data_IF_385345469726
#
_entry.id   IF_385345469726
#
_cell.length_a   1.000
_cell.length_b   1.000
_cell.length_c   1.000
_cell.angle_alpha   90.00
_cell.angle_beta   90.00
_cell.angle_gamma   90.00
#
_symmetry.space_group_name_H-M   'P 1'
#
loop_
_entity.id
_entity.type
_entity.pdbx_description
1 polymer ?
#
# COMPACT_ATOMS: atom_id res chain seq x y z
N UNK A 1 -13.92 -21.31 -15.77
CA UNK A 1 -14.05 -20.35 -14.77
C UNK A 1 -13.48 -21.68 -13.34
N UNK A 2 -13.04 -20.87 -12.39
CA UNK A 2 -12.38 -21.87 -11.71
C UNK A 2 -13.46 -21.69 -10.38
N UNK A 3 -12.71 -22.77 -9.38
CA UNK A 3 -13.97 -23.32 -8.39
C UNK A 3 -14.28 -22.45 -7.36
N UNK A 4 -13.07 -21.78 -6.95
CA UNK A 4 -12.89 -20.66 -5.79
C UNK A 4 -13.36 -19.59 -6.02
N UNK A 5 -14.03 -19.12 -7.64
CA UNK A 5 -14.81 -17.94 -7.49
C UNK A 5 -16.06 -18.37 -7.43
N UNK A 6 -16.55 -19.43 -7.17
CA UNK A 6 -17.98 -19.51 -6.32
C UNK A 6 -17.87 -19.54 -5.08
N UNK A 7 -16.69 -19.96 -4.92
CA UNK A 7 -16.76 -20.11 -2.89
C UNK A 7 -16.70 -18.85 -2.10
N UNK A 8 -15.83 -17.84 -2.96
CA UNK A 8 -15.62 -16.44 -2.58
C UNK A 8 -16.77 -15.66 -2.94
N UNK A 9 -17.65 -16.17 -3.95
CA UNK A 9 -18.64 -15.43 -3.95
C UNK A 9 -19.90 -15.68 -3.13
N UNK A 10 -19.83 -17.18 -2.39
CA UNK A 10 -20.74 -17.52 -1.37
C UNK A 10 -20.53 -16.81 0.09
N UNK A 11 -19.49 -16.21 0.00
CA UNK A 11 -19.62 -15.35 1.50
C UNK A 11 -20.23 -14.06 1.60
N UNK A 12 -21.43 -14.40 2.81
CA UNK A 12 -21.95 -13.48 2.36
C UNK A 12 -22.28 -11.99 2.94
N UNK A 13 -20.79 -11.73 3.22
CA UNK A 13 -20.39 -9.87 3.01
C UNK A 13 -20.39 -9.43 1.75
N UNK A 14 -19.98 -10.28 0.84
CA UNK A 14 -18.90 -9.79 -0.47
C UNK A 14 -20.30 -8.98 -1.36
N UNK A 15 -21.40 -9.97 -1.44
CA UNK A 15 -22.43 -9.65 -2.62
C UNK A 15 -23.54 -8.83 -1.72
N UNK A 16 -23.25 -8.26 -0.43
CA UNK A 16 -23.92 -7.23 0.61
C UNK A 16 -23.13 -5.89 0.01
N UNK A 17 -21.53 -5.88 0.12
CA UNK A 17 -20.72 -4.99 -0.32
C UNK A 17 -20.98 -4.17 -1.63
N UNK A 18 -20.86 -5.03 -2.38
CA UNK A 18 -21.10 -5.10 -4.00
C UNK A 18 -22.55 -4.35 -4.47
N UNK A 19 -24.00 -4.56 -3.13
CA UNK A 19 -25.12 -4.17 -3.54
C UNK A 19 -24.98 -2.80 -3.04
N UNK A 20 -24.14 -2.82 -1.91
CA UNK A 20 -24.38 -1.32 -1.05
C UNK A 20 -23.76 -0.34 -1.41
N UNK A 21 -22.18 -0.90 -2.58
CA UNK A 21 -21.24 0.24 -3.38
C UNK A 21 -21.91 0.10 -4.49
N UNK A 22 -23.11 -0.11 -4.70
CA UNK A 22 -24.00 -0.17 -6.06
C UNK A 22 -24.91 1.36 -5.95
N UNK A 23 -25.53 1.30 -5.15
CA UNK A 23 -26.44 2.13 -4.34
C UNK A 23 -26.29 3.72 -3.73
N UNK A 24 -24.75 3.48 -3.31
CA UNK A 24 -24.45 4.57 -3.17
C UNK A 24 -23.70 5.68 -4.03
N UNK A 25 -24.14 6.56 -3.94
CA UNK A 25 -23.81 7.44 -5.55
C UNK A 25 -23.43 8.48 -4.05
N UNK A 26 -22.42 8.89 -4.15
CA UNK A 26 -21.66 10.69 -3.53
C UNK A 26 -21.84 11.50 -4.00
N UNK A 27 -22.60 12.17 -3.98
CA UNK A 27 -23.26 13.57 -4.52
C UNK A 27 -21.71 14.25 -5.02
N UNK A 28 -21.86 15.07 -5.91
CA UNK A 28 -20.80 15.20 -6.79
C UNK A 28 -20.04 14.09 -8.02
N UNK A 29 -20.94 13.03 -8.00
CA UNK A 29 -19.99 12.02 -9.12
C UNK A 29 -20.87 11.60 -10.32
N UNK A 30 -22.24 12.57 -10.78
CA UNK A 30 -22.84 12.72 -11.95
C UNK A 30 -23.65 11.75 -12.38
N UNK A 31 -23.99 10.88 -11.03
CA UNK A 31 -24.99 9.66 -10.82
C UNK A 31 -24.31 8.15 -11.67
N UNK A 32 -22.60 8.44 -11.14
CA UNK A 32 -22.25 7.31 -11.18
C UNK A 32 -22.00 6.51 -9.90
N UNK A 33 -22.37 4.99 -10.11
CA UNK A 33 -22.07 4.47 -9.14
C UNK A 33 -20.99 3.65 -8.63
N UNK A 34 -20.43 4.15 -7.16
CA UNK A 34 -19.16 3.63 -6.51
C UNK A 34 -18.66 2.67 -6.64
N UNK A 35 -19.36 1.68 -7.75
CA UNK A 35 -18.70 0.67 -7.80
C UNK A 35 -17.59 0.63 -9.58
N UNK A 36 -18.14 1.47 -10.26
CA UNK A 36 -17.80 1.71 -11.50
C UNK A 36 -16.47 2.83 -11.20
N UNK A 37 -16.74 3.90 -9.96
CA UNK A 37 -15.16 4.66 -9.65
C UNK A 37 -13.79 3.38 -9.25
N UNK A 38 -14.74 2.46 -8.66
CA UNK A 38 -13.71 1.41 -8.04
C UNK A 38 -12.99 1.04 -9.00
N UNK A 39 -13.99 0.78 -10.18
CA UNK A 39 -13.07 -0.02 -11.58
C UNK A 39 -12.49 0.54 -12.30
N UNK A 40 -12.94 1.70 -12.54
CA UNK A 40 -11.93 2.61 -13.19
C UNK A 40 -10.48 2.87 -12.02
N UNK A 41 -10.87 3.40 -11.06
CA UNK A 41 -9.33 3.48 -9.96
C UNK A 41 -8.68 2.17 -9.92
N UNK A 42 -9.15 0.60 -10.46
CA UNK A 42 -8.57 -0.68 -10.48
C UNK A 42 -7.71 -0.18 -11.86
N UNK A 43 -8.39 0.09 -12.34
CA UNK A 43 -8.07 0.02 -14.33
C UNK A 43 -6.86 0.92 -14.17
N UNK A 44 -6.88 2.20 -13.72
CA UNK A 44 -5.97 3.24 -13.49
C UNK A 44 -4.69 2.74 -12.71
N UNK A 45 -5.07 1.92 -11.29
CA UNK A 45 -4.09 1.25 -10.64
C UNK A 45 -2.77 0.31 -11.32
N UNK A 46 -3.45 -0.08 -12.56
CA UNK A 46 -2.85 -1.35 -13.19
C UNK A 46 -2.34 -0.46 -14.27
N UNK A 47 -1.98 0.73 -14.36
CA UNK A 47 -1.66 1.59 -15.47
C UNK A 47 0.03 1.60 -14.55
N UNK A 48 1.02 1.46 -16.14
CA UNK A 48 2.30 1.20 -15.42
C UNK A 48 2.53 2.40 -14.19
N UNK A 49 2.42 3.73 -14.45
CA UNK A 49 2.51 4.96 -14.56
C UNK A 49 2.37 4.95 -12.35
N UNK A 50 1.70 4.03 -11.73
CA UNK A 50 1.61 4.15 -10.51
C UNK A 50 2.11 3.16 -10.25
N UNK A 51 2.52 2.13 -10.84
CA UNK A 51 3.64 1.37 -10.29
C UNK A 51 5.05 1.38 -10.37
N UNK A 52 5.49 2.74 -11.60
CA UNK A 52 6.67 3.07 -11.44
C UNK A 52 7.08 4.19 -10.08
N UNK A 53 6.07 4.50 -10.08
CA UNK A 53 6.38 5.79 -8.78
C UNK A 53 6.37 5.47 -7.55
N UNK A 54 5.50 4.02 -7.22
CA UNK A 54 5.65 3.42 -6.43
C UNK A 54 6.67 2.64 -6.06
N UNK A 55 7.12 2.26 -7.09
CA UNK A 55 9.09 0.94 -7.02
C UNK A 55 9.87 2.44 -6.69
N UNK A 56 9.42 3.83 -7.58
CA UNK A 56 10.71 4.79 -7.05
C UNK A 56 10.49 5.24 -5.55
N UNK A 57 9.45 5.48 -4.78
CA UNK A 57 9.51 5.36 -3.53
C UNK A 57 9.69 4.21 -2.93
N UNK A 58 9.65 2.98 -3.02
CA UNK A 58 10.04 1.79 -2.17
C UNK A 58 11.80 1.82 -2.41
N UNK A 59 12.04 1.89 -3.68
CA UNK A 59 13.62 2.23 -3.58
C UNK A 59 14.14 3.19 -3.00
N UNK A 60 13.80 4.30 -2.66
CA UNK A 60 14.34 5.15 -1.86
C UNK A 60 14.22 5.15 -0.73
N UNK A 61 13.25 5.06 -0.16
CA UNK A 61 12.87 3.93 1.44
C UNK A 61 13.83 2.85 1.50
N UNK A 62 14.29 1.81 0.66
CA UNK A 62 15.54 0.87 1.01
C UNK A 62 16.46 1.08 0.50
N UNK A 63 16.91 2.29 0.33
CA UNK A 63 17.98 3.23 -0.42
C UNK A 63 18.76 3.91 0.77
N UNK A 64 17.39 4.05 1.52
CA UNK A 64 17.83 5.37 3.53
C UNK A 64 18.15 4.17 3.98
N UNK A 65 17.73 2.72 3.96
CA UNK A 65 18.28 1.61 5.26
C UNK A 65 19.66 1.97 5.47
N UNK A 66 20.69 1.44 4.90
CA UNK A 66 22.15 1.76 4.87
C UNK A 66 22.67 3.09 5.88
N UNK A 67 22.12 4.36 4.79
CA UNK A 67 22.46 5.32 6.11
C UNK A 67 21.56 5.12 7.70
N UNK A 68 20.67 5.25 7.77
CA UNK A 68 19.42 4.64 8.91
C UNK A 68 20.47 4.27 9.83
N UNK A 69 20.79 2.83 9.56
CA UNK A 69 21.72 1.87 10.49
C UNK A 69 22.40 1.95 11.09
N UNK A 70 23.73 3.07 9.84
CA UNK A 70 24.29 3.58 9.89
C UNK A 70 24.03 4.78 11.68
N UNK A 71 23.37 5.57 11.23
CA UNK A 71 23.57 6.57 12.13
C UNK A 71 22.59 5.80 13.88
N UNK A 72 21.97 4.86 13.89
CA UNK A 72 21.71 4.53 15.42
C UNK A 72 23.06 3.55 15.65
N UNK A 73 23.77 2.67 14.50
CA UNK A 73 24.77 2.11 15.65
C UNK A 73 26.39 2.78 15.40
N UNK A 74 26.39 3.49 14.90
CA UNK A 74 27.48 4.44 14.91
C UNK A 74 28.02 5.67 16.56
N UNK A 75 26.92 5.75 17.35
CA UNK A 75 27.13 6.72 18.05
C UNK A 75 27.36 5.11 19.27
N UNK A 76 26.62 4.38 19.68
CA UNK A 76 26.71 3.27 20.49
C UNK A 76 28.11 3.12 20.16
N UNK A 77 28.62 2.39 19.27
CA UNK A 77 30.13 1.88 18.82
C UNK A 77 30.91 2.96 19.35
N UNK A 78 30.91 4.54 18.97
CA UNK A 78 31.38 5.69 19.71
C UNK A 78 31.73 5.53 21.09
N UNK A 79 30.41 5.16 21.69
CA UNK A 79 30.49 5.29 23.32
C UNK A 79 31.00 4.26 23.78
N UNK A 80 30.66 3.14 23.43
CA UNK A 80 31.58 2.01 23.54
C UNK A 80 33.33 1.99 23.44
N UNK A 81 33.69 2.70 22.45
CA UNK A 81 35.29 2.64 22.40
C UNK A 81 35.54 4.25 23.15
N UNK A 82 34.57 5.17 23.22
CA UNK A 82 35.08 6.13 24.59
C UNK A 82 35.60 5.50 26.07
N UNK A 83 34.90 4.44 26.51
CA UNK A 83 34.66 3.97 27.73
C UNK A 83 36.14 3.53 27.57
N UNK A 84 36.46 2.46 26.36
CA UNK A 84 37.71 1.74 26.69
C UNK A 84 39.04 2.18 26.38
N UNK A 85 38.94 3.77 25.98
CA UNK A 85 39.72 4.34 25.84
C UNK A 85 40.60 4.94 26.78
N UNK A 86 39.67 5.07 28.09
CA UNK A 86 39.78 6.02 29.50
C UNK A 86 39.95 7.20 29.06
N UNK A 87 39.42 8.42 28.76
CA UNK A 87 39.04 9.47 29.32
C UNK A 87 37.75 9.54 29.96
#
# INVERSE_FOLDING_TARGET
MLRIQRILLNLTPIPWLLQKSKNWYPPGFEGVALYDVLNFFRRQLTHYNIMERASAVSFNFVMSLPPSLLFFTYPVAQFAFYIQTGY
#
